data_IF_710794080107
#
_entry.id   IF_710794080107
#
_cell.length_a   1.000
_cell.length_b   1.000
_cell.length_c   1.000
_cell.angle_alpha   90.00
_cell.angle_beta   90.00
_cell.angle_gamma   90.00
#
_symmetry.space_group_name_H-M   'P 1'
#
loop_
_entity.id
_entity.type
_entity.pdbx_description
1 polymer ?
#
# COMPACT_ATOMS: atom_id res chain seq x y z
N UNK A 1 21.55 53.05 -83.23
CA UNK A 1 20.42 53.50 -81.90
C UNK A 1 19.27 52.20 -82.58
N UNK A 2 19.06 50.94 -81.51
CA UNK A 2 18.55 50.88 -80.04
C UNK A 2 18.48 49.43 -79.98
N UNK A 3 19.26 49.42 -78.30
CA UNK A 3 19.60 48.01 -78.18
C UNK A 3 18.23 47.97 -77.45
N UNK A 4 17.27 46.49 -77.85
CA UNK A 4 16.37 46.23 -77.18
C UNK A 4 16.91 45.48 -76.14
N UNK A 5 16.77 45.75 -74.54
CA UNK A 5 16.90 45.30 -73.32
C UNK A 5 16.08 43.84 -72.94
N UNK A 6 16.62 42.50 -72.70
CA UNK A 6 15.56 41.50 -72.19
C UNK A 6 14.97 41.71 -71.04
N UNK A 7 13.71 42.14 -70.73
CA UNK A 7 13.02 42.60 -69.78
C UNK A 7 12.10 41.31 -69.50
N UNK A 8 13.67 40.37 -68.12
CA UNK A 8 13.47 39.66 -67.87
C UNK A 8 12.00 39.61 -66.70
N UNK A 9 11.24 39.30 -67.02
CA UNK A 9 10.15 39.11 -65.97
C UNK A 9 10.47 38.05 -64.67
N UNK A 10 11.08 38.47 -63.61
CA UNK A 10 10.91 38.28 -62.17
C UNK A 10 9.98 37.40 -62.01
N UNK A 11 9.79 36.11 -62.08
CA UNK A 11 8.58 35.05 -61.55
C UNK A 11 9.03 34.98 -59.94
N UNK A 12 7.85 35.77 -59.35
CA UNK A 12 7.99 35.26 -57.84
C UNK A 12 7.69 33.90 -57.65
N UNK A 13 8.46 33.73 -56.70
CA UNK A 13 8.96 32.25 -56.14
C UNK A 13 7.64 32.06 -55.20
N UNK A 14 6.81 31.43 -55.22
CA UNK A 14 5.73 31.22 -54.16
C UNK A 14 6.53 30.00 -53.25
N UNK A 15 6.86 31.06 -51.83
CA UNK A 15 7.06 29.82 -50.80
C UNK A 15 6.40 28.62 -50.68
N UNK A 16 6.56 27.46 -50.86
CA UNK A 16 5.72 26.65 -50.45
C UNK A 16 5.50 26.05 -49.05
N UNK A 17 4.49 25.67 -48.41
CA UNK A 17 3.82 24.85 -47.57
C UNK A 17 5.18 25.22 -46.31
N UNK A 18 6.07 25.86 -45.86
CA UNK A 18 6.84 25.93 -44.37
C UNK A 18 5.85 25.61 -43.67
N UNK A 19 4.33 26.29 -43.34
CA UNK A 19 3.49 26.88 -42.28
C UNK A 19 3.47 25.53 -42.27
N UNK A 20 2.55 24.50 -43.18
CA UNK A 20 1.81 23.52 -43.05
C UNK A 20 2.61 22.32 -42.04
N UNK A 21 4.04 22.55 -42.53
CA UNK A 21 4.84 21.61 -41.19
C UNK A 21 5.37 21.73 -40.62
N UNK A 22 5.35 22.91 -40.03
CA UNK A 22 5.07 23.74 -38.63
C UNK A 22 3.95 23.28 -38.33
N UNK A 23 2.93 23.58 -38.53
CA UNK A 23 2.03 23.19 -37.84
C UNK A 23 1.08 22.13 -37.67
N UNK A 24 1.82 20.73 -38.30
CA UNK A 24 1.84 19.23 -38.35
C UNK A 24 2.84 18.83 -37.31
N UNK A 25 4.21 19.88 -37.06
CA UNK A 25 4.94 19.31 -35.65
C UNK A 25 4.47 19.71 -34.07
N UNK A 26 3.66 20.84 -34.34
CA UNK A 26 3.08 21.45 -32.93
C UNK A 26 2.01 20.62 -32.97
N UNK A 27 1.10 20.27 -34.33
CA UNK A 27 -0.25 19.60 -34.04
C UNK A 27 0.00 17.88 -33.19
N UNK A 28 1.24 17.13 -33.69
CA UNK A 28 1.81 15.97 -33.14
C UNK A 28 2.27 16.17 -32.00
N UNK A 29 2.87 17.74 -31.57
CA UNK A 29 3.12 17.43 -29.78
C UNK A 29 2.15 18.26 -28.99
N UNK A 30 1.26 18.51 -29.47
CA UNK A 30 -0.45 18.71 -28.53
C UNK A 30 -0.69 17.29 -28.41
N UNK A 31 -0.49 16.91 -29.67
CA UNK A 31 -1.04 15.24 -29.18
C UNK A 31 -0.31 14.16 -28.42
N UNK A 32 0.72 14.25 -28.35
CA UNK A 32 1.68 13.65 -27.73
C UNK A 32 1.45 14.22 -26.07
N UNK A 33 1.51 15.37 -26.08
CA UNK A 33 1.09 16.24 -24.53
C UNK A 33 0.07 16.01 -23.93
N UNK A 34 -0.89 15.55 -25.24
CA UNK A 34 -2.55 15.41 -24.77
C UNK A 34 -2.82 14.09 -23.89
N UNK A 35 -2.22 13.07 -24.48
CA UNK A 35 -1.97 11.60 -24.66
C UNK A 35 -1.49 11.04 -23.12
N UNK A 36 0.07 11.79 -22.83
CA UNK A 36 0.78 11.84 -21.65
C UNK A 36 -0.09 12.65 -20.17
N UNK A 37 -0.89 13.57 -20.79
CA UNK A 37 -2.15 13.76 -19.61
C UNK A 37 -2.83 13.28 -19.00
N UNK A 38 -3.50 12.95 -20.26
CA UNK A 38 -4.41 11.79 -20.25
C UNK A 38 -3.99 10.42 -19.63
N UNK A 39 -2.68 9.76 -19.78
CA UNK A 39 -2.00 8.48 -19.18
C UNK A 39 -1.68 9.17 -17.58
N UNK A 40 -1.53 10.39 -17.02
CA UNK A 40 -1.17 10.61 -16.18
C UNK A 40 -2.19 10.72 -15.06
N UNK A 41 -3.63 11.31 -15.43
CA UNK A 41 -5.22 11.17 -14.80
C UNK A 41 -5.32 9.57 -14.70
N UNK A 42 -4.82 8.62 -15.69
CA UNK A 42 -5.82 7.28 -15.66
C UNK A 42 -4.73 6.55 -14.87
N UNK A 43 -3.77 6.73 -14.46
CA UNK A 43 -3.02 6.17 -13.68
C UNK A 43 -2.63 6.70 -12.18
N UNK A 44 -2.55 7.96 -12.64
CA UNK A 44 -2.46 8.81 -11.10
C UNK A 44 -4.16 9.45 -10.63
N UNK A 45 -5.27 9.85 -11.11
CA UNK A 45 -6.27 10.26 -10.83
C UNK A 45 -7.12 9.10 -9.54
N UNK A 46 -7.69 10.10 -8.85
CA UNK A 46 -8.88 9.55 -7.95
C UNK A 46 -8.93 8.32 -8.11
N UNK A 47 -9.22 7.17 -8.97
CA UNK A 47 -9.88 6.39 -9.55
C UNK A 47 -8.83 5.08 -10.23
N UNK A 48 -7.65 6.12 -10.64
CA UNK A 48 -6.35 5.17 -11.29
C UNK A 48 -6.11 3.90 -10.78
N UNK A 49 -5.25 2.95 -11.40
CA UNK A 49 -5.03 1.40 -10.76
C UNK A 49 -4.18 1.55 -9.58
N UNK A 50 -3.41 2.88 -9.24
CA UNK A 50 -2.37 2.90 -8.22
C UNK A 50 -3.94 3.10 -6.93
N UNK A 51 -5.17 3.46 -6.68
CA UNK A 51 -6.01 3.44 -5.80
C UNK A 51 -6.21 2.31 -5.84
N UNK A 52 -6.72 1.38 -6.97
CA UNK A 52 -7.46 0.09 -6.63
C UNK A 52 -6.42 -0.92 -6.08
N UNK A 53 -5.31 -0.69 -6.48
CA UNK A 53 -4.08 -1.86 -5.80
C UNK A 53 -3.82 -1.54 -4.45
N UNK A 54 -3.63 0.05 -3.63
CA UNK A 54 -3.78 -0.03 -2.49
C UNK A 54 -5.00 -0.68 -1.78
N UNK A 55 -6.41 0.34 -2.21
CA UNK A 55 -7.47 -0.59 -1.68
C UNK A 55 -7.66 -1.98 -1.68
N UNK A 56 -7.10 -2.72 -2.31
CA UNK A 56 -7.06 -4.22 -2.03
C UNK A 56 -5.83 -4.83 -1.34
N UNK A 57 -4.25 -4.22 -0.95
CA UNK A 57 -3.89 -4.20 -0.07
C UNK A 57 -4.17 -3.94 1.14
N UNK A 58 -4.71 -2.88 1.45
CA UNK A 58 -5.66 -2.35 2.83
C UNK A 58 -7.05 -3.50 3.00
N UNK A 59 -7.82 -3.62 2.03
CA UNK A 59 -8.42 -5.44 2.48
C UNK A 59 -8.27 -6.31 2.61
N UNK A 60 -6.90 -6.59 2.03
CA UNK A 60 -6.19 -7.79 2.86
C UNK A 60 -5.88 -8.03 4.25
N UNK A 61 -4.85 -6.43 4.29
CA UNK A 61 -4.57 -6.62 5.95
C UNK A 61 -5.70 -6.29 6.40
N UNK A 62 -6.45 -5.40 6.58
CA UNK A 62 -7.73 -5.87 7.40
C UNK A 62 -8.24 -6.79 7.52
N UNK A 63 -8.71 -7.94 6.29
CA UNK A 63 -9.14 -9.37 6.55
C UNK A 63 -8.27 -9.99 7.35
N UNK A 64 -6.84 -9.93 7.43
CA UNK A 64 -6.33 -11.00 8.10
C UNK A 64 -6.12 -10.10 9.35
N UNK A 65 -6.24 -8.90 9.78
CA UNK A 65 -6.25 -8.66 11.18
C UNK A 65 -8.07 -9.30 12.09
N UNK A 66 -9.27 -9.63 10.89
CA UNK A 66 -9.97 -10.07 11.18
C UNK A 66 -9.86 -11.34 12.06
N UNK A 67 -9.60 -12.08 10.78
CA UNK A 67 -8.92 -13.66 11.49
C UNK A 67 -7.80 -13.90 12.35
N UNK A 68 -7.20 -13.04 12.53
CA UNK A 68 -5.88 -12.80 14.03
C UNK A 68 -7.22 -12.65 15.51
N UNK A 69 -7.86 -11.90 15.01
CA UNK A 69 -8.78 -11.43 16.10
C UNK A 69 -9.93 -12.42 16.48
N UNK A 70 -10.12 -13.16 15.69
CA UNK A 70 -11.05 -13.72 15.83
C UNK A 70 -10.99 -15.18 16.24
N UNK A 71 -9.71 -15.50 15.86
CA UNK A 71 -9.17 -16.82 16.44
C UNK A 71 -8.62 -16.53 18.04
N UNK A 72 -8.20 -14.80 17.75
CA UNK A 72 -8.16 -14.95 19.45
C UNK A 72 -8.73 -14.65 20.23
N UNK A 73 -9.95 -14.12 19.81
CA UNK A 73 -11.27 -14.24 20.77
C UNK A 73 -11.99 -16.09 21.07
N UNK A 74 -11.94 -16.60 19.92
CA UNK A 74 -12.24 -18.09 20.27
C UNK A 74 -11.30 -18.96 21.28
N UNK A 75 -10.52 -18.44 21.60
CA UNK A 75 -9.23 -18.81 22.52
C UNK A 75 -9.26 -18.53 23.50
N UNK A 76 -9.55 -17.09 23.86
CA UNK A 76 -9.63 -16.50 25.10
C UNK A 76 -11.20 -17.24 25.68
N UNK A 77 -12.29 -17.50 24.95
CA UNK A 77 -13.82 -17.72 25.22
C UNK A 77 -13.14 -18.78 25.37
N UNK A 78 -12.65 -19.84 24.75
CA UNK A 78 -12.11 -21.18 25.19
C UNK A 78 -11.54 -21.36 27.08
N UNK A 79 -10.74 -20.14 26.90
CA UNK A 79 -10.15 -20.05 28.32
C UNK A 79 -10.76 -19.49 29.64
N UNK A 80 -11.61 -19.21 29.03
CA UNK A 80 -12.77 -18.19 30.15
C UNK A 80 -13.72 -19.25 30.75
N UNK A 81 -13.97 -20.24 29.26
CA UNK A 81 -14.97 -21.30 30.04
C UNK A 81 -13.81 -22.44 30.71
N UNK A 82 -12.78 -22.67 30.43
CA UNK A 82 -12.13 -23.58 31.30
C UNK A 82 -11.73 -22.79 33.02
N UNK A 83 -12.34 -21.58 33.28
CA UNK A 83 -11.22 -21.10 33.94
C UNK A 83 -13.37 -21.07 34.63
N UNK A 84 -14.25 -21.19 34.46
CA UNK A 84 -15.41 -21.19 35.44
C UNK A 84 -16.16 -22.65 35.36
N UNK A 85 -16.08 -23.64 34.21
CA UNK A 85 -16.20 -24.78 34.16
C UNK A 85 -15.20 -25.70 34.89
N UNK A 86 -14.25 -25.57 35.08
CA UNK A 86 -13.00 -26.54 35.34
C UNK A 86 -12.16 -26.49 36.71
N UNK A 87 -12.43 -27.24 37.78
CA UNK A 87 -12.13 -27.37 38.59
C UNK A 87 -10.15 -27.43 38.78
N UNK A 88 -9.87 -28.28 38.25
CA UNK A 88 -8.46 -28.84 38.58
C UNK A 88 -7.53 -27.78 37.76
N UNK A 89 -8.24 -27.33 36.62
CA UNK A 89 -7.48 -26.31 36.02
C UNK A 89 -7.00 -25.43 36.65
N UNK A 90 -8.36 -24.93 37.08
CA UNK A 90 -8.30 -23.46 38.24
C UNK A 90 -7.49 -23.63 39.57
N UNK A 91 -7.38 -25.12 39.93
CA UNK A 91 -6.47 -25.66 41.22
C UNK A 91 -4.61 -25.38 40.63
N UNK A 92 -4.40 -26.13 39.33
CA UNK A 92 -3.51 -26.40 39.24
C UNK A 92 -2.73 -24.82 38.68
N UNK A 93 -3.84 -23.75 38.10
CA UNK A 93 -3.47 -22.63 38.10
C UNK A 93 -2.91 -21.75 38.94
N UNK A 94 -3.90 -21.70 40.22
CA UNK A 94 -3.69 -21.19 41.38
C UNK A 94 -2.06 -21.49 41.80
N UNK A 95 -1.66 -22.96 41.81
CA UNK A 95 -0.26 -23.56 42.43
C UNK A 95 0.51 -23.00 41.94
N UNK A 96 0.74 -22.98 40.68
CA UNK A 96 1.52 -22.98 39.92
C UNK A 96 1.73 -21.38 39.59
N UNK A 97 1.15 -21.00 39.06
CA UNK A 97 1.42 -18.94 38.64
C UNK A 97 1.35 -18.41 39.95
N UNK A 98 0.06 -18.85 40.90
CA UNK A 98 0.39 -17.76 42.00
C UNK A 98 0.71 -18.39 43.53
N UNK A 99 1.12 -19.89 43.52
CA UNK A 99 1.68 -20.05 44.57
C UNK A 99 0.59 -20.45 45.89
N UNK A 100 -0.29 -20.20 45.49
CA UNK A 100 -1.09 -20.61 46.51
C UNK A 100 -1.57 -22.20 46.84
N UNK A 101 -1.66 -21.76 48.33
CA UNK A 101 -1.75 -23.34 49.20
C UNK A 101 -3.29 -23.48 49.76
N UNK A 102 -3.14 -24.70 50.56
CA UNK A 102 -4.86 -24.90 51.03
C UNK A 102 -3.88 -24.75 52.39
N UNK A 103 -5.17 -24.71 53.36
CA UNK A 103 -4.96 -24.11 54.93
C UNK A 103 -4.08 -25.60 55.54
N UNK A 104 -3.13 -25.24 56.15
CA UNK A 104 -1.87 -26.86 55.86
C UNK A 104 -0.74 -26.64 54.89
N UNK A 105 -0.74 -26.51 53.83
CA UNK A 105 0.40 -26.62 53.14
C UNK A 105 1.14 -25.67 52.80
N UNK A 106 2.75 -26.34 52.83
CA UNK A 106 3.84 -24.72 52.49
C UNK A 106 4.37 -25.38 51.46
N UNK A 107 4.36 -24.01 50.61
CA UNK A 107 5.06 -23.28 49.82
C UNK A 107 7.04 -23.20 50.36
N UNK A 108 7.96 -23.82 48.98
CA UNK A 108 9.18 -23.66 48.88
C UNK A 108 9.59 -22.76 47.84
N UNK A 109 10.38 -21.91 47.90
CA UNK A 109 10.61 -21.21 47.04
C UNK A 109 12.25 -21.67 47.16
N UNK A 110 12.70 -22.07 45.82
CA UNK A 110 14.27 -22.20 45.07
C UNK A 110 14.55 -21.05 45.30
N UNK A 111 16.21 -20.54 46.33
CA UNK A 111 16.52 -19.96 46.32
C UNK A 111 18.05 -19.91 46.07
N UNK A 112 18.68 -19.91 45.00
CA UNK A 112 19.99 -20.23 44.55
C UNK A 112 20.96 -19.86 45.68
N UNK A 113 21.93 -20.67 46.16
CA UNK A 113 22.83 -20.20 46.98
C UNK A 113 23.97 -19.13 46.42
N UNK A 114 23.60 -17.90 47.53
CA UNK A 114 24.79 -16.80 46.88
C UNK A 114 26.34 -17.48 47.36
N UNK A 115 27.22 -18.09 46.36
CA UNK A 115 28.46 -18.55 46.72
C UNK A 115 29.50 -17.46 46.65
N UNK A 116 29.20 -16.09 47.38
CA UNK A 116 29.98 -15.95 48.00
C UNK A 116 30.30 -15.63 49.55
N UNK A 117 32.04 -16.82 49.57
CA UNK A 117 32.59 -16.45 50.81
C UNK A 117 34.08 -16.73 50.14
#
# INVERSE_FOLDING_TARGET
MRRYSSMQRRRKKKRPNQTHELQKRLMRIVLVLGAIVLLIIFFFGDHGVYQLYRLQQEKTEIQNSIAELREEKKRLEAKKTRLETDYEYIEELAREKYRMAKPGEKVFKVVPKDDSE
#
